data_IF_363952012591
#
_entry.id   IF_363952012591
#
_cell.length_a   1.000
_cell.length_b   1.000
_cell.length_c   1.000
_cell.angle_alpha   90.00
_cell.angle_beta   90.00
_cell.angle_gamma   90.00
#
_symmetry.space_group_name_H-M   'P 1'
#
loop_
_entity.id
_entity.type
_entity.pdbx_description
1 polymer ?
#
# COMPACT_ATOMS: atom_id res chain seq x y z
N UNK A 1 -0.25 15.94 0.03
CA UNK A 1 0.20 15.38 0.35
C UNK A 1 -0.01 14.87 2.15
N UNK A 2 0.11 16.01 2.55
CA UNK A 2 -0.06 16.40 3.78
C UNK A 2 -1.66 15.83 4.72
N UNK A 3 -2.51 16.29 3.95
CA UNK A 3 -3.57 15.57 4.41
C UNK A 3 -3.88 13.90 4.53
N UNK A 4 -2.96 13.59 4.02
CA UNK A 4 -2.80 11.92 3.77
C UNK A 4 -2.52 11.42 4.65
N UNK A 5 -0.52 12.22 4.98
CA UNK A 5 0.00 11.43 6.05
C UNK A 5 -0.40 12.19 7.10
N UNK A 6 -1.40 12.92 7.87
CA UNK A 6 -1.92 13.66 8.76
C UNK A 6 -2.79 12.23 9.50
N UNK A 7 -3.45 12.16 8.64
CA UNK A 7 -4.30 10.73 8.72
C UNK A 7 -3.57 9.32 8.67
N UNK A 8 -2.71 9.04 8.20
CA UNK A 8 -1.68 7.73 8.34
C UNK A 8 -1.03 7.92 9.60
N UNK A 9 -0.61 9.09 10.29
CA UNK A 9 0.20 9.22 11.25
C UNK A 9 -0.60 8.85 12.66
N UNK A 10 -1.95 9.72 12.48
CA UNK A 10 -2.81 9.33 13.36
C UNK A 10 -4.03 8.47 13.67
N UNK A 11 -4.35 7.47 12.68
CA UNK A 11 -5.60 6.63 12.16
C UNK A 11 -6.68 7.33 12.34
N UNK A 12 -6.63 8.71 12.36
CA UNK A 12 -8.09 9.15 12.30
C UNK A 12 -9.23 9.08 11.44
N UNK A 13 -10.62 8.82 11.52
CA UNK A 13 -11.01 8.82 10.25
C UNK A 13 -11.15 9.80 8.95
N UNK A 14 -11.30 9.33 8.08
CA UNK A 14 -11.26 10.94 7.17
C UNK A 14 -11.94 11.82 7.67
N UNK A 15 -13.29 12.10 8.17
CA UNK A 15 -14.25 12.44 8.65
C UNK A 15 -13.61 14.15 9.74
N UNK A 16 -12.71 13.27 10.47
CA UNK A 16 -11.81 14.01 11.50
C UNK A 16 -10.85 14.84 11.04
N UNK A 17 -10.64 15.04 9.32
CA UNK A 17 -9.89 15.96 9.40
C UNK A 17 -10.02 16.93 9.28
N UNK A 18 -8.88 17.77 10.24
CA UNK A 18 -9.36 19.12 10.24
C UNK A 18 -9.03 19.67 9.72
N UNK A 19 -9.71 20.93 9.49
CA UNK A 19 -10.84 22.28 8.87
C UNK A 19 -9.57 23.20 8.15
N UNK A 20 -8.44 23.04 8.41
CA UNK A 20 -7.17 23.47 8.06
C UNK A 20 -6.56 22.73 6.39
N UNK A 21 -7.14 21.66 6.42
CA UNK A 21 -7.18 20.78 4.94
C UNK A 21 -8.01 20.58 3.85
N UNK A 22 -7.74 20.86 2.70
CA UNK A 22 -8.72 20.32 1.84
C UNK A 22 -10.43 19.76 2.32
N UNK A 23 -11.24 19.63 1.46
CA UNK A 23 -12.14 18.65 2.17
C UNK A 23 -11.83 17.24 2.28
N UNK A 24 -12.57 16.38 3.29
CA UNK A 24 -12.03 14.95 3.46
C UNK A 24 -12.16 14.21 1.98
N UNK A 25 -13.41 14.28 1.67
CA UNK A 25 -13.66 13.83 0.32
C UNK A 25 -12.91 13.89 -0.70
N UNK A 26 -12.54 15.17 -0.70
CA UNK A 26 -11.18 15.65 -2.26
C UNK A 26 -10.21 14.65 -1.92
N UNK A 27 -9.55 14.58 -0.27
CA UNK A 27 -8.06 13.88 -0.05
C UNK A 27 -8.44 12.56 -0.31
N UNK A 28 -9.37 11.91 0.05
CA UNK A 28 -9.72 10.63 -0.17
C UNK A 28 -10.20 9.99 -1.57
N UNK A 29 -10.84 11.48 -2.40
CA UNK A 29 -11.00 10.64 -4.22
C UNK A 29 -9.50 10.45 -4.83
N UNK A 30 -8.66 11.44 -3.91
CA UNK A 30 -7.14 11.62 -4.67
C UNK A 30 -6.47 10.00 -4.14
N UNK A 31 -6.30 9.78 -2.91
CA UNK A 31 -6.16 8.60 -2.38
C UNK A 31 -6.25 7.37 -2.88
N UNK A 32 -7.79 7.28 -3.39
CA UNK A 32 -8.48 6.28 -4.01
C UNK A 32 -7.57 6.38 -5.51
N UNK A 33 -7.71 7.16 -5.56
CA UNK A 33 -7.30 7.28 -7.46
C UNK A 33 -5.59 6.62 -7.44
N UNK A 34 -4.55 7.07 -6.29
CA UNK A 34 -3.29 6.72 -6.12
C UNK A 34 -3.54 5.35 -5.67
N UNK A 35 -4.03 4.36 -4.68
CA UNK A 35 -4.04 3.45 -4.58
C UNK A 35 -4.27 2.59 -5.73
N UNK A 36 -5.60 2.92 -6.41
CA UNK A 36 -6.20 2.27 -7.73
C UNK A 36 -5.22 2.35 -8.92
N UNK A 37 -4.29 3.28 -9.15
CA UNK A 37 -3.22 3.17 -10.04
C UNK A 37 -1.70 2.29 -9.51
N UNK A 38 -1.79 2.20 -8.56
CA UNK A 38 -0.80 1.05 -8.15
C UNK A 38 0.53 2.06 -7.59
N UNK A 39 0.15 3.57 -7.38
CA UNK A 39 1.54 4.65 -7.61
C UNK A 39 2.41 4.22 -6.04
N UNK A 40 1.54 4.28 -5.00
CA UNK A 40 2.56 3.94 -3.81
C UNK A 40 3.55 2.69 -4.20
N UNK A 41 3.21 1.33 -4.82
CA UNK A 41 3.73 0.18 -5.32
C UNK A 41 5.08 0.80 -6.46
N UNK A 42 4.41 1.17 -7.45
CA UNK A 42 5.58 2.21 -8.20
C UNK A 42 6.47 2.78 -7.53
N UNK A 43 6.20 3.43 -6.62
CA UNK A 43 7.34 4.28 -6.07
C UNK A 43 8.22 3.62 -5.37
N UNK A 44 7.45 2.67 -4.21
CA UNK A 44 8.50 1.98 -3.83
C UNK A 44 9.40 0.86 -4.39
N UNK A 45 8.81 0.16 -5.41
CA UNK A 45 9.43 -0.32 -6.29
C UNK A 45 11.15 0.14 -7.03
N UNK A 46 10.61 1.92 -7.25
CA UNK A 46 11.57 2.69 -7.77
C UNK A 46 12.61 2.88 -6.36
N UNK A 47 12.46 3.29 -5.73
CA UNK A 47 13.27 3.52 -4.34
C UNK A 47 13.76 2.15 -3.84
N UNK A 48 13.35 0.94 -3.88
CA UNK A 48 13.64 -0.35 -3.84
C UNK A 48 14.88 -0.77 -4.53
N UNK A 49 14.75 -0.49 -6.13
CA UNK A 49 15.86 -1.08 -6.95
C UNK A 49 17.12 0.23 -7.04
N UNK A 50 16.93 1.65 -6.93
CA UNK A 50 17.88 2.67 -6.83
C UNK A 50 18.56 2.08 -4.97
N UNK A 51 18.16 1.75 -4.41
CA UNK A 51 18.49 1.58 -2.53
C UNK A 51 18.99 -0.09 -2.85
N UNK A 52 19.11 -0.92 -3.98
CA UNK A 52 19.66 -2.09 -3.79
C UNK A 52 21.05 -1.69 -4.73
N UNK A 53 21.24 -0.92 -5.72
CA UNK A 53 22.37 -0.14 -6.56
C UNK A 53 23.44 -0.04 -5.37
N UNK A 54 22.69 0.96 -4.88
CA UNK A 54 23.55 1.71 -3.87
C UNK A 54 24.30 0.55 -2.74
N UNK A 55 23.67 -0.59 -2.32
CA UNK A 55 24.32 -1.68 -1.74
C UNK A 55 24.84 -2.50 -2.43
N UNK A 56 25.25 -2.20 -3.74
CA UNK A 56 25.76 -3.43 -4.73
C UNK A 56 25.18 -4.94 -5.10
N UNK A 57 23.82 -4.46 -5.26
CA UNK A 57 23.28 -5.73 -4.99
C UNK A 57 22.25 -5.56 -6.23
N UNK A 58 22.18 -6.70 -6.99
CA UNK A 58 20.75 -6.85 -8.36
C UNK A 58 19.78 -6.07 -8.34
N UNK A 59 19.48 -4.79 -8.66
CA UNK A 59 18.72 -4.27 -8.89
C UNK A 59 17.38 -4.75 -8.75
N UNK A 60 17.04 -5.61 -9.25
CA UNK A 60 15.52 -7.01 -9.34
C UNK A 60 15.80 -7.99 -8.58
N UNK A 61 15.57 -8.30 -7.36
CA UNK A 61 15.04 -9.16 -5.88
C UNK A 61 15.31 -10.86 -6.86
N UNK A 62 16.04 -11.55 -6.30
CA UNK A 62 15.54 -12.93 -7.02
C UNK A 62 14.81 -13.25 -6.19
N UNK A 63 14.39 -12.94 -5.41
CA UNK A 63 13.35 -13.38 -4.09
C UNK A 63 12.15 -12.21 -3.84
N UNK A 64 11.16 -12.52 -3.58
CA UNK A 64 10.13 -11.40 -3.03
C UNK A 64 9.65 -12.01 -1.95
N UNK A 65 9.30 -11.75 -0.62
CA UNK A 65 8.36 -12.20 0.13
C UNK A 65 7.64 -10.92 0.40
N UNK A 66 6.08 -11.77 0.14
CA UNK A 66 5.19 -10.67 0.09
C UNK A 66 4.39 -11.11 1.41
N UNK A 67 4.32 -10.65 2.87
CA UNK A 67 3.54 -10.50 3.82
C UNK A 67 2.64 -10.14 4.00
N UNK A 68 1.26 -11.30 3.89
CA UNK A 68 0.28 -10.58 4.58
C UNK A 68 -0.52 -10.33 5.55
N UNK A 69 -0.52 -9.40 6.41
CA UNK A 69 -1.35 -9.45 7.85
C UNK A 69 -2.74 -8.77 7.53
N UNK A 70 -3.32 -10.11 8.21
CA UNK A 70 -5.10 -9.85 8.63
C UNK A 70 -4.67 -8.52 9.97
N UNK A 71 -5.38 -7.21 9.41
CA UNK A 71 -5.85 -6.51 10.55
C UNK A 71 -7.41 -6.87 11.09
N UNK A 72 -7.39 -7.38 12.70
CA UNK A 72 -8.75 -7.47 13.10
C UNK A 72 -9.24 -5.68 13.43
N UNK A 73 -10.09 -5.44 12.31
CA UNK A 73 -10.40 -4.49 12.35
C UNK A 73 -12.04 -4.62 13.54
N UNK A 74 -11.98 -3.55 14.31
CA UNK A 74 -13.23 -3.83 15.26
C UNK A 74 -14.89 -4.17 14.30
N UNK A 75 -15.77 -4.90 14.81
CA UNK A 75 -16.60 -4.88 14.08
C UNK A 75 -17.53 -3.66 14.36
N UNK A 76 -18.04 -3.07 13.16
CA UNK A 76 -19.24 -2.11 13.19
C UNK A 76 -19.90 -2.85 11.91
N UNK A 77 -21.03 -3.23 12.29
CA UNK A 77 -21.97 -4.16 11.73
C UNK A 77 -21.99 -4.27 10.18
N UNK A 78 -22.25 -4.72 9.41
CA UNK A 78 -22.79 -4.79 7.72
C UNK A 78 -21.67 -5.46 7.04
N UNK A 79 -22.13 -6.96 6.53
CA UNK A 79 -21.29 -7.85 6.01
C UNK A 79 -20.59 -7.84 4.57
N UNK A 80 -19.45 -8.06 4.21
CA UNK A 80 -18.46 -9.08 3.10
C UNK A 80 -17.53 -8.88 3.31
N UNK A 81 -16.98 -9.87 3.99
CA UNK A 81 -15.33 -10.72 4.09
C UNK A 81 -15.34 -11.15 2.54
N UNK A 82 -14.70 -9.69 1.83
CA UNK A 82 -14.21 -10.52 0.64
C UNK A 82 -12.58 -10.34 0.90
N UNK A 83 -12.30 -11.69 1.28
CA UNK A 83 -11.17 -12.79 1.68
C UNK A 83 -10.39 -12.82 0.06
N UNK A 84 -9.10 -11.53 -0.28
CA UNK A 84 -8.36 -11.68 -1.64
C UNK A 84 -7.83 -13.34 -1.45
N UNK A 85 -8.34 -14.47 -2.38
CA UNK A 85 -7.53 -15.60 -2.12
C UNK A 85 -6.11 -15.38 -2.78
N UNK A 86 -5.40 -15.60 -2.09
CA UNK A 86 -3.85 -15.70 -2.50
C UNK A 86 -3.62 -16.92 -3.35
N UNK A 87 -3.44 -17.11 -4.67
CA UNK A 87 -3.45 -17.68 -6.30
C UNK A 87 -1.76 -18.22 -5.60
N UNK A 88 -1.93 -18.91 -5.40
CA UNK A 88 -0.26 -19.48 -4.94
C UNK A 88 0.14 -20.41 -6.02
N UNK A 89 1.22 -19.08 -6.83
CA UNK A 89 1.91 -19.34 -7.61
C UNK A 89 3.32 -20.18 -7.65
N UNK A 90 3.26 -21.10 -7.97
CA UNK A 90 4.71 -22.34 -7.56
C UNK A 90 5.44 -21.96 -8.65
N UNK A 91 6.60 -21.29 -7.92
CA UNK A 91 7.99 -21.34 -8.60
C UNK A 91 8.23 -22.14 -9.75
N UNK A 92 8.93 -21.08 -10.92
CA UNK A 92 9.56 -21.80 -11.60
C UNK A 92 11.07 -21.61 -11.39
N UNK A 93 12.19 -22.75 -10.95
CA UNK A 93 13.36 -22.48 -11.47
C UNK A 93 13.60 -22.63 -12.67
N UNK A 94 13.66 -21.98 -13.93
CA UNK A 94 14.79 -21.47 -14.37
C UNK A 94 15.93 -21.31 -14.74
N UNK A 95 16.69 -22.11 -14.62
CA UNK A 95 18.53 -21.99 -15.31
C UNK A 95 18.76 -21.90 -16.44
N UNK A 96 18.95 -20.75 -16.78
CA UNK A 96 20.30 -20.60 -17.54
C UNK A 96 21.20 -19.36 -17.56
#
# INVERSE_FOLDING_TARGET
>A
MEAVFYVLKTGCQWHYLPKGFRHWKTVNTYFKKWKDTHLFEKINHHLRRKLRVIMGKNPDPTAAIFDSQSVKTVERGGGSQVMMELKRLRGVKGTL
#
